data_IF_787512048985
#
_entry.id   IF_787512048985
#
_cell.length_a   1.000
_cell.length_b   1.000
_cell.length_c   1.000
_cell.angle_alpha   90.00
_cell.angle_beta   90.00
_cell.angle_gamma   90.00
#
_symmetry.space_group_name_H-M   'P 1'
#
loop_
_entity.id
_entity.type
_entity.pdbx_description
1 polymer ?
#
# COMPACT_ATOMS: atom_id res chain seq x y z
N UNK A 1 15.03 12.85 51.57
CA UNK A 1 14.65 13.15 50.25
C UNK A 1 15.24 12.41 49.13
N UNK A 2 15.83 11.58 49.52
CA UNK A 2 16.89 10.65 48.20
C UNK A 2 15.96 9.59 47.77
N UNK A 3 14.80 8.89 48.59
CA UNK A 3 14.58 7.98 47.61
C UNK A 3 12.86 8.37 47.05
N UNK A 4 13.16 9.80 46.69
CA UNK A 4 12.38 10.10 45.56
C UNK A 4 13.31 10.73 44.16
N UNK A 5 14.25 10.76 44.33
CA UNK A 5 15.19 11.07 43.06
C UNK A 5 15.70 9.74 42.12
N UNK A 6 15.47 8.35 43.70
CA UNK A 6 16.16 6.96 42.55
C UNK A 6 14.81 6.60 42.03
N UNK A 7 13.46 7.03 42.55
CA UNK A 7 12.10 6.40 41.58
C UNK A 7 11.72 7.54 40.39
N UNK A 8 12.79 8.62 40.40
CA UNK A 8 11.94 9.63 39.17
C UNK A 8 13.53 9.04 38.28
N UNK A 9 14.52 8.48 38.68
CA UNK A 9 15.55 7.68 37.61
C UNK A 9 15.66 6.50 37.59
N UNK A 10 14.91 5.53 38.03
CA UNK A 10 14.20 4.39 37.64
C UNK A 10 13.27 4.42 36.75
N UNK A 11 12.16 5.49 36.78
CA UNK A 11 11.16 6.15 35.78
C UNK A 11 11.58 6.11 34.62
N UNK A 12 12.84 7.11 34.31
CA UNK A 12 13.46 7.65 33.25
C UNK A 12 14.14 6.51 32.68
N UNK A 13 15.02 5.32 32.97
CA UNK A 13 15.64 4.55 32.71
C UNK A 13 14.47 3.34 31.98
N UNK A 14 13.64 3.20 32.62
CA UNK A 14 12.90 2.32 32.45
C UNK A 14 11.52 2.48 30.98
N UNK A 15 11.62 3.84 30.87
CA UNK A 15 11.14 4.97 29.38
C UNK A 15 12.50 4.92 28.60
N UNK A 16 13.42 5.32 28.90
CA UNK A 16 14.67 4.84 27.44
C UNK A 16 15.10 3.71 27.24
N UNK A 17 14.63 2.01 28.30
CA UNK A 17 14.46 0.88 27.63
C UNK A 17 13.61 0.68 26.77
N UNK A 18 11.83 0.74 27.47
CA UNK A 18 10.82 1.03 26.65
C UNK A 18 10.78 1.60 25.24
N UNK A 19 11.77 2.87 24.68
CA UNK A 19 11.79 3.49 23.98
C UNK A 19 13.20 2.62 22.84
N UNK A 20 14.47 2.39 23.62
CA UNK A 20 15.01 1.37 22.84
C UNK A 20 14.51 -0.14 22.18
N UNK A 21 13.28 -0.91 23.27
CA UNK A 21 13.01 -2.15 22.68
C UNK A 21 11.62 -1.98 21.75
N UNK A 22 11.33 -0.11 21.82
CA UNK A 22 10.12 0.18 20.66
C UNK A 22 11.57 0.30 19.58
N UNK A 23 12.36 0.88 19.57
CA UNK A 23 13.25 0.93 18.94
C UNK A 23 13.73 -0.48 17.39
N UNK A 24 13.97 -1.12 18.23
CA UNK A 24 14.69 -2.52 17.74
C UNK A 24 13.14 -3.61 17.30
N UNK A 25 12.01 -3.67 17.34
CA UNK A 25 10.76 -4.50 17.36
C UNK A 25 10.38 -3.08 16.04
N UNK A 26 10.62 -1.78 15.92
CA UNK A 26 9.59 -1.13 15.14
C UNK A 26 10.81 -1.27 13.81
N UNK A 27 11.93 -1.08 13.27
CA UNK A 27 12.13 -1.42 12.36
C UNK A 27 11.53 -2.01 10.89
N UNK A 28 10.61 -2.66 11.52
CA UNK A 28 9.73 -3.77 10.18
C UNK A 28 7.95 -2.97 10.04
N UNK A 29 7.18 -1.65 10.77
CA UNK A 29 5.95 -1.31 10.73
C UNK A 29 6.24 -0.70 9.89
N UNK A 30 6.11 -0.59 8.93
CA UNK A 30 6.37 0.44 7.30
C UNK A 30 4.67 0.75 7.31
N UNK A 31 4.66 2.19 7.28
CA UNK A 31 3.11 2.10 6.73
C UNK A 31 3.13 2.58 5.36
N UNK A 32 1.90 2.12 5.27
CA UNK A 32 1.07 1.84 3.90
C UNK A 32 0.27 2.29 3.18
N UNK A 33 0.52 3.14 2.23
CA UNK A 33 -0.38 3.92 1.60
C UNK A 33 -0.65 2.91 0.58
N UNK A 34 -1.87 3.10 0.23
CA UNK A 34 -2.85 2.04 -0.47
C UNK A 34 -3.83 3.34 -1.56
N UNK A 35 -3.65 2.33 -3.12
CA UNK A 35 -4.64 2.55 -3.98
C UNK A 35 -6.18 2.41 -4.29
N UNK A 36 -7.00 2.79 -3.32
CA UNK A 36 -8.03 2.35 -3.27
C UNK A 36 -8.98 3.20 -3.20
N UNK A 37 -9.75 3.73 -3.94
CA UNK A 37 -10.94 4.96 -3.66
C UNK A 37 -11.78 4.21 -2.00
N UNK A 38 -12.19 5.86 -1.92
CA UNK A 38 -12.87 6.57 -0.47
C UNK A 38 -12.50 6.40 1.11
N UNK A 39 -11.52 7.22 1.01
CA UNK A 39 -11.32 8.22 2.04
C UNK A 39 -10.82 9.09 2.05
N UNK A 40 -11.21 10.45 2.23
CA UNK A 40 -11.17 12.02 2.18
C UNK A 40 -9.88 11.85 3.04
N UNK A 41 -8.93 11.61 3.82
CA UNK A 41 -8.44 12.15 4.97
C UNK A 41 -6.41 11.65 4.53
N UNK A 42 -6.43 11.58 3.21
CA UNK A 42 -4.73 11.47 2.78
C UNK A 42 -4.33 12.83 2.00
N UNK A 43 -3.48 13.21 2.33
CA UNK A 43 -2.79 14.80 1.27
C UNK A 43 -2.10 14.30 0.21
N UNK A 44 -1.45 12.91 0.60
CA UNK A 44 -0.33 12.29 -0.54
C UNK A 44 -1.10 11.71 -1.57
N UNK A 45 -2.23 11.13 -1.17
CA UNK A 45 -3.07 10.99 -3.06
C UNK A 45 -4.38 11.04 -2.39
N UNK A 46 -5.16 11.33 -1.33
CA UNK A 46 -6.60 11.26 -0.55
C UNK A 46 -7.13 9.71 -1.25
N UNK A 47 -6.37 8.69 -1.25
CA UNK A 47 -7.12 7.74 -0.99
C UNK A 47 -6.55 7.36 0.40
N UNK A 48 -7.67 5.76 0.50
CA UNK A 48 -7.53 5.33 2.17
C UNK A 48 -6.14 4.66 2.71
N UNK A 49 -6.20 4.93 3.85
CA UNK A 49 -4.82 3.87 4.47
C UNK A 49 -5.17 2.78 4.38
N UNK A 50 -4.43 1.53 4.67
CA UNK A 50 -5.01 0.03 5.05
C UNK A 50 -4.25 -0.16 6.66
N UNK A 51 -3.17 0.06 6.40
CA UNK A 51 -2.05 -0.60 7.39
C UNK A 51 -1.04 0.67 8.54
N UNK A 52 -1.91 1.80 9.01
CA UNK A 52 -1.50 2.45 9.72
C UNK A 52 -1.98 2.41 11.48
N UNK A 53 -1.03 1.70 11.95
CA UNK A 53 -0.80 1.82 13.56
C UNK A 53 0.24 2.77 14.08
N UNK A 54 -0.53 3.49 14.93
CA UNK A 54 -0.02 4.98 15.18
C UNK A 54 0.04 4.72 17.14
N UNK A 55 0.93 4.39 17.42
CA UNK A 55 1.23 4.50 18.99
C UNK A 55 1.68 5.81 19.48
N UNK A 56 0.28 6.51 19.94
CA UNK A 56 0.63 8.09 20.06
C UNK A 56 1.54 8.30 21.70
N UNK A 57 2.77 8.16 21.76
CA UNK A 57 3.33 8.78 23.31
C UNK A 57 3.30 10.58 23.15
N UNK A 58 2.14 10.71 22.94
CA UNK A 58 1.05 12.35 22.58
C UNK A 58 1.62 13.13 24.04
N UNK A 59 2.42 13.88 24.17
CA UNK A 59 2.76 14.98 24.81
C UNK A 59 1.94 16.54 24.58
N UNK A 60 0.89 16.12 25.19
CA UNK A 60 -0.21 17.36 24.41
C UNK A 60 -0.26 18.42 25.44
N UNK A 61 0.13 19.98 24.99
CA UNK A 61 0.13 21.21 25.56
C UNK A 61 -1.08 21.65 25.04
N UNK A 62 -2.24 21.89 25.96
CA UNK A 62 -3.29 22.31 25.77
C UNK A 62 -3.72 24.00 26.65
N UNK A 63 -4.07 24.82 25.72
CA UNK A 63 -4.50 26.39 26.47
C UNK A 63 -5.58 26.25 27.28
N UNK A 64 -4.88 27.26 28.96
CA UNK A 64 -5.87 26.78 29.87
C UNK A 64 -7.33 26.92 29.69
N UNK A 65 -7.95 28.01 28.65
CA UNK A 65 -9.35 28.21 28.40
C UNK A 65 -9.70 27.69 27.38
N UNK A 66 -11.38 26.84 27.91
CA UNK A 66 -11.94 25.73 26.87
C UNK A 66 -12.25 26.67 25.51
N UNK A 67 -12.68 27.93 25.25
CA UNK A 67 -13.11 28.20 24.29
C UNK A 67 -11.82 28.63 23.30
N UNK A 68 -10.77 28.24 24.08
CA UNK A 68 -9.12 28.45 22.70
C UNK A 68 -8.99 26.96 22.08
N UNK A 69 -9.74 25.90 22.98
CA UNK A 69 -9.52 24.46 22.43
C UNK A 69 -10.83 23.95 21.94
N UNK A 70 -11.74 24.84 21.14
CA UNK A 70 -12.66 23.99 20.28
C UNK A 70 -12.24 23.04 19.27
N UNK A 71 -13.35 22.14 18.46
CA UNK A 71 -12.86 21.51 17.82
C UNK A 71 -11.83 21.89 16.65
N UNK A 72 -12.64 23.15 15.70
CA UNK A 72 -11.85 23.78 15.03
C UNK A 72 -10.15 24.15 15.23
N UNK A 73 -9.43 24.08 16.53
CA UNK A 73 -8.60 24.08 16.82
C UNK A 73 -7.88 23.22 16.80
N UNK A 74 -8.57 22.04 17.43
CA UNK A 74 -7.82 20.17 18.00
C UNK A 74 -7.43 19.98 16.27
N UNK A 75 -8.55 19.83 15.83
CA UNK A 75 -8.60 19.02 14.55
C UNK A 75 -7.54 19.20 13.45
N UNK A 76 -7.25 20.03 12.86
CA UNK A 76 -6.55 21.14 12.12
C UNK A 76 -4.78 20.50 12.54
N UNK A 77 -4.90 21.15 13.90
CA UNK A 77 -3.31 20.55 14.30
C UNK A 77 -3.07 19.16 14.56
N UNK A 78 -4.17 18.18 14.98
CA UNK A 78 -4.03 16.88 15.10
C UNK A 78 -3.92 16.28 13.80
N UNK A 79 -4.46 16.68 12.78
CA UNK A 79 -4.54 16.36 11.81
C UNK A 79 -2.84 16.53 10.69
N UNK A 80 -2.34 17.58 10.99
CA UNK A 80 -0.75 18.16 10.74
C UNK A 80 0.30 17.26 11.61
N UNK A 81 -0.18 16.53 12.62
CA UNK A 81 0.88 15.99 13.18
C UNK A 81 0.56 14.68 12.84
N UNK A 82 -0.48 14.14 12.46
CA UNK A 82 -0.94 12.71 11.90
C UNK A 82 0.04 12.74 10.77
N UNK A 83 0.28 14.10 9.89
CA UNK A 83 0.61 13.71 8.14
C UNK A 83 2.07 13.85 8.25
N UNK A 84 2.43 14.99 9.53
CA UNK A 84 4.20 14.57 10.10
C UNK A 84 4.81 13.49 10.21
N UNK A 85 3.96 12.54 10.85
CA UNK A 85 4.48 11.49 11.81
C UNK A 85 4.40 10.40 10.25
N UNK A 86 3.11 9.94 9.38
CA UNK A 86 3.39 9.52 8.25
C UNK A 86 3.95 9.69 7.44
N UNK A 87 4.89 11.22 7.15
CA UNK A 87 5.90 11.34 6.37
C UNK A 87 7.27 10.59 6.95
N UNK A 88 7.84 10.85 8.25
CA UNK A 88 8.46 10.36 8.81
C UNK A 88 9.00 8.76 9.21
N UNK A 89 7.49 8.08 8.67
CA UNK A 89 7.60 7.24 8.81
C UNK A 89 8.15 6.40 7.84
N UNK A 90 8.14 6.84 6.62
CA UNK A 90 8.57 6.36 5.04
C UNK A 90 7.47 5.61 4.67
N UNK A 91 6.07 6.11 4.42
CA UNK A 91 5.26 5.63 3.79
C UNK A 91 5.42 4.87 2.20
N UNK A 92 5.20 3.52 2.29
CA UNK A 92 5.39 2.62 0.79
C UNK A 92 3.79 2.60 0.23
N UNK A 93 3.79 2.61 -0.96
CA UNK A 93 2.54 2.49 -1.72
C UNK A 93 2.02 1.07 -2.16
N UNK A 94 1.53 0.51 -1.96
CA UNK A 94 0.70 -0.86 -2.16
C UNK A 94 -0.29 -0.84 -3.48
N UNK A 95 -0.03 -1.89 -4.54
CA UNK A 95 -1.15 -2.24 -5.38
C UNK A 95 -1.76 -3.48 -5.05
N UNK A 96 -2.85 -3.28 -5.63
CA UNK A 96 -3.76 -4.67 -5.51
C UNK A 96 -3.04 -5.99 -6.36
N UNK A 97 -3.40 -7.14 -5.82
CA UNK A 97 -2.78 -8.44 -6.99
C UNK A 97 -4.21 -9.05 -7.42
N UNK A 98 -4.29 -9.42 -8.48
CA UNK A 98 -5.01 -10.83 -9.02
C UNK A 98 -4.92 -11.72 -8.94
N UNK A 99 -5.34 -12.85 -8.78
CA UNK A 99 -5.39 -14.06 -8.99
C UNK A 99 -6.23 -14.48 -10.57
N UNK A 100 -5.47 -14.88 -11.21
CA UNK A 100 -5.77 -15.59 -12.78
C UNK A 100 -5.62 -16.88 -12.39
N UNK A 101 -6.53 -17.46 -13.19
CA UNK A 101 -6.75 -18.85 -13.68
C UNK A 101 -6.69 -19.27 -14.74
N UNK A 102 -6.03 -19.95 -15.62
CA UNK A 102 -6.14 -20.03 -17.05
C UNK A 102 -6.07 -21.54 -17.22
N UNK A 103 -7.07 -21.83 -18.23
CA UNK A 103 -7.59 -23.47 -18.79
C UNK A 103 -6.77 -22.85 -20.55
N UNK A 104 -5.80 -24.18 -20.51
CA UNK A 104 -5.44 -24.20 -21.84
C UNK A 104 -4.95 -25.55 -22.14
N UNK A 105 -5.00 -26.02 -23.73
CA UNK A 105 -4.03 -26.79 -24.21
C UNK A 105 -2.71 -27.14 -23.88
N UNK A 106 -2.31 -28.25 -23.81
CA UNK A 106 -0.33 -27.73 -23.29
C UNK A 106 0.04 -27.86 -24.32
N UNK A 107 -0.20 -27.39 -25.96
CA UNK A 107 0.29 -26.91 -26.90
C UNK A 107 0.49 -25.64 -27.08
N UNK A 108 -0.17 -24.72 -26.44
CA UNK A 108 -0.03 -23.07 -25.99
C UNK A 108 0.14 -22.71 -24.66
N UNK A 109 0.48 -23.94 -23.62
CA UNK A 109 1.09 -23.05 -22.34
C UNK A 109 2.28 -22.05 -22.51
N UNK A 110 3.41 -22.43 -23.62
CA UNK A 110 4.24 -21.61 -23.74
C UNK A 110 3.75 -19.95 -24.07
N UNK A 111 2.83 -20.00 -24.13
CA UNK A 111 2.07 -18.54 -24.82
C UNK A 111 2.17 -17.22 -23.78
N UNK A 112 1.05 -18.51 -22.75
CA UNK A 112 1.10 -18.06 -21.66
C UNK A 112 2.21 -17.39 -20.50
N UNK A 113 3.17 -17.92 -20.62
CA UNK A 113 4.29 -18.01 -19.85
C UNK A 113 4.73 -16.39 -20.23
N UNK A 114 4.61 -16.15 -21.82
CA UNK A 114 5.53 -14.84 -22.44
C UNK A 114 4.34 -14.04 -21.96
N UNK A 115 3.19 -13.89 -22.35
CA UNK A 115 2.25 -13.08 -21.36
C UNK A 115 2.80 -12.44 -19.90
N UNK A 116 2.55 -13.65 -19.10
CA UNK A 116 2.73 -13.09 -17.67
C UNK A 116 3.99 -13.03 -17.12
N UNK A 117 5.38 -13.43 -18.23
CA UNK A 117 6.19 -12.74 -17.80
C UNK A 117 6.44 -11.37 -17.97
N UNK A 118 5.66 -10.96 -19.33
CA UNK A 118 5.86 -9.79 -19.89
C UNK A 118 5.04 -8.31 -19.07
N UNK A 119 4.08 -8.87 -18.14
CA UNK A 119 3.28 -8.07 -17.42
C UNK A 119 3.87 -8.75 -16.15
N UNK A 120 5.03 -8.46 -15.66
CA UNK A 120 5.52 -9.29 -14.65
C UNK A 120 4.93 -10.12 -13.44
N UNK A 121 3.65 -10.65 -14.20
CA UNK A 121 3.03 -11.96 -13.46
C UNK A 121 3.85 -13.32 -12.79
N UNK A 122 3.88 -13.51 -11.89
CA UNK A 122 3.92 -14.62 -10.93
C UNK A 122 3.62 -16.40 -11.11
N UNK A 123 4.05 -17.08 -11.96
CA UNK A 123 3.05 -18.25 -11.92
C UNK A 123 2.97 -19.56 -10.20
N UNK A 124 2.46 -19.82 -9.86
CA UNK A 124 2.90 -20.58 -8.35
C UNK A 124 2.52 -21.66 -8.54
N UNK A 125 1.15 -22.06 -9.62
CA UNK A 125 0.90 -23.47 -9.41
C UNK A 125 0.37 -23.86 -10.79
N UNK A 126 0.61 -25.31 -11.59
CA UNK A 126 0.40 -25.39 -12.85
C UNK A 126 0.08 -26.66 -12.21
N UNK A 127 -1.62 -26.92 -12.59
CA UNK A 127 -2.23 -28.82 -12.54
C UNK A 127 -2.60 -29.43 -14.05
N UNK A 128 -2.59 -30.60 -13.99
CA UNK A 128 -2.62 -31.26 -15.30
C UNK A 128 -4.86 -31.78 -15.08
N UNK A 129 -5.82 -31.15 -16.14
CA UNK A 129 -7.06 -31.71 -15.20
C UNK A 129 -7.29 -33.09 -15.88
N UNK A 130 -7.13 -34.21 -15.05
CA UNK A 130 -7.21 -35.76 -15.07
C UNK A 130 -8.71 -35.83 -16.22
N UNK A 131 -7.86 -37.21 -17.44
CA UNK A 131 -9.28 -37.01 -18.32
C UNK A 131 -8.78 -36.31 -19.54
N UNK A 132 -8.73 -35.03 -19.44
CA UNK A 132 -8.87 -34.30 -20.64
C UNK A 132 -7.33 -33.51 -20.79
N UNK A 133 -6.97 -33.01 -21.68
CA UNK A 133 -5.20 -32.45 -22.43
C UNK A 133 -5.18 -31.18 -21.93
N UNK A 134 -5.92 -30.33 -20.81
CA UNK A 134 -6.15 -29.15 -20.75
C UNK A 134 -5.18 -29.28 -19.38
N UNK A 135 -4.76 -27.85 -19.00
CA UNK A 135 -3.63 -27.24 -17.89
C UNK A 135 -4.22 -26.60 -17.25
N UNK A 136 -4.45 -26.01 -16.24
CA UNK A 136 -5.00 -25.04 -15.13
C UNK A 136 -3.81 -24.81 -15.00
N UNK A 137 -2.90 -23.47 -15.36
CA UNK A 137 -2.62 -22.49 -14.88
C UNK A 137 -3.12 -21.14 -13.86
N UNK A 138 -2.62 -21.00 -12.69
CA UNK A 138 -2.92 -19.86 -11.57
C UNK A 138 -1.38 -19.34 -11.53
N UNK A 139 -1.77 -17.91 -11.23
CA UNK A 139 -0.88 -16.44 -11.60
C UNK A 139 -1.14 -15.59 -10.48
N UNK A 140 -0.31 -15.02 -9.82
CA UNK A 140 -0.77 -13.46 -9.53
C UNK A 140 0.12 -12.57 -10.64
N UNK A 141 -0.97 -11.63 -10.65
CA UNK A 141 -1.08 -10.66 -11.94
C UNK A 141 -1.54 -9.24 -11.06
N UNK A 142 -0.59 -8.23 -11.24
CA UNK A 142 -1.01 -6.60 -10.99
C UNK A 142 -2.11 -6.29 -11.73
N UNK A 143 -2.98 -5.37 -10.68
CA UNK A 143 -4.25 -4.62 -11.33
C UNK A 143 -4.08 -3.50 -12.53
N UNK A 144 -2.92 -3.29 -12.44
CA UNK A 144 -2.63 -1.96 -13.14
C UNK A 144 -2.19 -2.97 -14.57
N UNK A 145 -1.83 -3.80 -14.98
CA UNK A 145 -1.30 -4.74 -16.31
C UNK A 145 -2.69 -5.99 -16.55
N UNK A 146 -3.64 -5.16 -15.81
CA UNK A 146 -4.39 -6.36 -16.59
C UNK A 146 -6.12 -6.48 -17.47
N UNK A 147 -5.35 -4.72 -18.06
CA UNK A 147 -6.64 -4.01 -18.80
C UNK A 147 -6.36 -4.46 -19.93
N UNK A 148 -4.82 -5.15 -20.76
CA UNK A 148 -4.92 -5.67 -22.11
C UNK A 148 -4.72 -7.31 -21.82
N UNK A 149 -4.81 -7.77 -20.57
CA UNK A 149 -4.18 -9.16 -20.48
C UNK A 149 -5.14 -10.17 -21.71
N UNK A 150 -5.88 -10.10 -21.64
CA UNK A 150 -7.07 -10.82 -22.21
C UNK A 150 -6.96 -11.16 -23.38
N UNK A 151 -6.69 -9.67 -24.33
CA UNK A 151 -6.28 -9.47 -25.58
C UNK A 151 -4.74 -10.03 -25.97
N UNK A 152 -3.97 -9.70 -25.08
CA UNK A 152 -2.53 -10.15 -25.10
C UNK A 152 -2.22 -11.74 -25.13
N UNK A 153 -3.19 -12.50 -24.25
CA UNK A 153 -3.78 -14.10 -24.04
C UNK A 153 -4.30 -14.13 -25.30
N UNK A 154 -5.31 -14.08 -25.48
CA UNK A 154 -5.64 -14.50 -27.06
C UNK A 154 -4.89 -14.46 -28.05
N UNK A 155 -4.22 -13.32 -28.31
CA UNK A 155 -3.38 -13.49 -29.75
C UNK A 155 -2.17 -14.20 -29.51
N UNK A 156 -1.64 -14.63 -28.50
CA UNK A 156 -0.40 -15.54 -28.11
C UNK A 156 -0.93 -16.82 -27.96
N UNK A 157 -2.19 -17.21 -27.62
CA UNK A 157 -2.51 -18.76 -27.60
C UNK A 157 -3.53 -18.73 -29.05
N UNK A 158 -3.80 -18.27 -29.88
CA UNK A 158 -4.59 -18.53 -30.62
C UNK A 158 -5.85 -18.79 -30.30
N UNK A 159 -6.50 -17.65 -29.28
CA UNK A 159 -7.71 -17.86 -28.67
C UNK A 159 -8.31 -19.18 -28.02
N UNK A 160 -7.09 -20.21 -27.97
CA UNK A 160 -7.23 -21.28 -27.57
C UNK A 160 -7.27 -21.16 -25.61
N UNK A 161 -6.80 -20.45 -25.40
CA UNK A 161 -6.56 -19.80 -23.78
C UNK A 161 -7.75 -19.43 -23.01
N UNK A 162 -8.71 -19.65 -22.37
CA UNK A 162 -9.76 -19.06 -21.58
C UNK A 162 -9.11 -18.74 -20.20
N UNK A 163 -9.25 -17.75 -19.68
CA UNK A 163 -9.13 -17.25 -18.47
C UNK A 163 -10.68 -17.28 -17.61
N UNK A 164 -10.55 -18.07 -16.61
CA UNK A 164 -10.98 -18.67 -15.43
C UNK A 164 -11.58 -17.75 -14.96
N UNK A 165 -12.58 -16.42 -15.58
CA UNK A 165 -12.97 -15.55 -14.33
C UNK A 165 -14.18 -15.50 -13.65
N UNK A 166 -14.12 -16.09 -12.56
CA UNK A 166 -15.79 -16.41 -11.58
C UNK A 166 -16.73 -15.00 -11.98
N UNK A 167 -17.46 -15.43 -12.28
CA UNK A 167 -18.55 -14.65 -13.13
C UNK A 167 -19.38 -14.11 -11.55
N UNK A 168 -19.02 -12.74 -11.60
CA UNK A 168 -19.82 -11.69 -10.71
C UNK A 168 -20.53 -10.87 -11.74
N UNK A 169 -21.25 -10.94 -12.70
CA UNK A 169 -22.10 -9.73 -13.21
C UNK A 169 -21.79 -9.75 -14.66
N UNK A 170 -21.37 -10.85 -15.57
CA UNK A 170 -20.93 -11.00 -16.97
C UNK A 170 -20.20 -10.46 -17.24
N UNK A 171 -18.59 -10.09 -16.88
CA UNK A 171 -17.39 -9.92 -17.16
C UNK A 171 -16.51 -10.45 -16.19
N UNK A 172 -15.83 -11.30 -17.07
CA UNK A 172 -14.73 -12.30 -17.22
C UNK A 172 -13.65 -11.11 -16.39
N UNK A 173 -13.66 -10.89 -15.34
CA UNK A 173 -12.46 -10.78 -14.34
C UNK A 173 -11.85 -11.41 -13.56
N UNK A 174 -10.41 -11.60 -13.06
CA UNK A 174 -9.66 -11.97 -12.24
C UNK A 174 -9.92 -11.75 -11.00
N UNK A 175 -9.66 -12.60 -10.05
CA UNK A 175 -10.43 -12.39 -8.53
C UNK A 175 -9.34 -11.83 -7.45
N UNK A 176 -10.00 -10.85 -7.06
CA UNK A 176 -8.84 -10.13 -6.26
C UNK A 176 -8.19 -11.29 -4.49
N UNK A 177 -7.04 -10.70 -4.64
CA UNK A 177 -6.33 -12.16 -3.51
C UNK A 177 -5.73 -11.15 -3.07
N UNK A 178 -4.54 -10.58 -3.04
CA UNK A 178 -3.95 -9.54 -1.97
C UNK A 178 -3.68 -8.30 -2.34
N UNK A 179 -3.13 -7.66 -1.40
CA UNK A 179 -2.13 -6.45 -1.39
C UNK A 179 -0.86 -6.35 -1.40
N UNK A 180 -0.14 -6.03 -2.47
CA UNK A 180 1.83 -6.42 -2.81
C UNK A 180 2.23 -4.82 -2.41
N UNK A 181 3.35 -4.91 -1.80
CA UNK A 181 3.78 -3.19 -1.50
C UNK A 181 4.32 -3.67 -2.70
N UNK A 182 4.37 -2.34 -3.69
CA UNK A 182 5.32 -1.74 -4.68
C UNK A 182 6.89 -1.40 -4.74
N UNK A 183 7.48 -2.15 -5.26
CA UNK A 183 8.91 -1.97 -4.79
C UNK A 183 9.09 -0.73 -5.26
N UNK A 184 9.69 0.03 -4.47
CA UNK A 184 10.67 1.31 -4.36
C UNK A 184 10.15 1.96 -3.79
N UNK A 185 10.87 3.83 -3.95
CA UNK A 185 11.07 4.48 -2.59
C UNK A 185 9.97 5.62 -3.41
N UNK A 186 8.95 6.11 -3.04
CA UNK A 186 7.93 7.31 -3.10
C UNK A 186 8.80 8.51 -3.63
N UNK A 187 9.32 8.39 -2.56
CA UNK A 187 10.42 9.98 -2.54
C UNK A 187 11.13 10.00 -3.85
N UNK A 188 11.55 8.72 -4.57
CA UNK A 188 12.52 9.32 -5.40
C UNK A 188 12.13 9.01 -6.86
N UNK A 189 12.25 10.76 -7.85
CA UNK A 189 11.42 10.55 -8.76
C UNK A 189 11.50 9.67 -10.15
N UNK A 190 12.45 8.56 -9.84
CA UNK A 190 13.19 7.66 -10.94
C UNK A 190 11.71 6.12 -10.73
N UNK A 191 11.71 6.50 -9.58
CA UNK A 191 10.53 5.45 -9.01
C UNK A 191 9.28 4.97 -9.64
N UNK A 192 8.94 3.68 -9.70
CA UNK A 192 7.03 3.58 -10.06
C UNK A 192 6.22 4.07 -9.12
N UNK A 193 6.59 3.85 -8.12
CA UNK A 193 5.66 4.59 -7.05
C UNK A 193 5.94 6.35 -7.32
N UNK A 194 6.88 6.87 -7.76
CA UNK A 194 6.66 8.37 -7.41
C UNK A 194 5.73 8.47 -8.77
N UNK A 195 5.93 8.25 -10.19
CA UNK A 195 5.30 8.13 -11.26
C UNK A 195 3.91 7.89 -10.85
N UNK A 196 3.14 7.13 -10.65
CA UNK A 196 2.03 6.77 -10.28
C UNK A 196 1.36 7.76 -9.16
N UNK A 197 2.09 8.50 -8.55
CA UNK A 197 1.70 9.29 -7.35
C UNK A 197 1.46 10.67 -8.22
N UNK A 198 2.20 10.76 -9.10
CA UNK A 198 2.21 12.28 -9.91
C UNK A 198 1.59 12.15 -10.60
N UNK A 199 1.12 11.24 -11.31
CA UNK A 199 0.13 10.61 -11.94
C UNK A 199 -1.38 10.94 -11.69
N UNK A 200 -1.68 10.80 -10.79
CA UNK A 200 -2.61 10.53 -9.68
C UNK A 200 -2.90 12.12 -9.03
N UNK A 201 -2.18 12.84 -8.90
CA UNK A 201 -1.92 13.97 -7.64
C UNK A 201 -2.60 14.93 -9.33
N UNK A 202 -1.84 14.81 -10.44
CA UNK A 202 -2.44 15.47 -11.81
C UNK A 202 -3.86 14.98 -11.89
N UNK A 203 -4.19 14.52 -12.09
CA UNK A 203 -5.31 13.41 -12.35
C UNK A 203 -6.47 14.20 -11.09
N UNK A 204 -6.33 14.24 -10.14
CA UNK A 204 -7.13 14.98 -9.30
C UNK A 204 -6.96 16.31 -8.60
N UNK A 205 -5.97 16.81 -9.53
CA UNK A 205 -5.70 18.38 -9.63
C UNK A 205 -5.05 19.12 -8.49
N UNK A 206 -4.84 18.38 -7.41
CA UNK A 206 -3.81 18.36 -6.41
C UNK A 206 -1.90 19.08 -7.01
N UNK A 207 -1.36 20.02 -6.38
CA UNK A 207 -0.15 20.55 -6.23
C UNK A 207 0.89 19.36 -6.42
N UNK A 208 1.65 19.47 -7.76
CA UNK A 208 2.87 18.32 -8.21
C UNK A 208 3.50 18.42 -6.69
N UNK A 209 4.25 17.03 -6.66
CA UNK A 209 5.23 16.66 -6.15
C UNK A 209 4.42 16.34 -4.75
N UNK A 210 5.33 15.20 -3.41
CA UNK A 210 4.74 15.14 -2.34
C UNK A 210 4.86 16.08 -1.36
N UNK A 211 4.15 16.53 -0.85
CA UNK A 211 4.38 17.55 0.09
C UNK A 211 5.35 17.30 1.10
N UNK A 212 6.35 18.63 1.36
CA UNK A 212 7.69 17.89 2.46
C UNK A 212 7.22 18.26 3.52
N UNK A 213 7.71 17.48 4.83
CA UNK A 213 7.64 17.11 5.44
C UNK A 213 7.58 18.31 6.78
N UNK A 214 8.32 19.57 6.05
CA UNK A 214 8.52 20.77 6.10
C UNK A 214 7.41 21.94 6.78
N UNK A 215 6.19 21.36 5.55
CA UNK A 215 5.11 21.49 5.52
C UNK A 215 4.14 21.96 6.91
N UNK A 216 4.35 20.57 7.37
CA UNK A 216 3.56 20.00 8.39
C UNK A 216 4.23 19.83 10.13
N UNK A 217 5.51 20.06 9.97
CA UNK A 217 6.68 20.04 11.45
C UNK A 217 6.61 21.70 11.78
N UNK A 218 5.73 22.01 12.72
CA UNK A 218 5.92 23.32 13.38
C UNK A 218 7.08 22.96 14.70
N UNK A 219 8.20 24.18 14.07
CA UNK A 219 9.41 24.13 15.12
C UNK A 219 8.94 25.14 16.06
N UNK A 220 9.33 24.98 17.05
CA UNK A 220 9.40 25.64 18.83
C UNK A 220 10.42 26.64 18.20
#
# INVERSE_FOLDING_TARGET
MELLNTNQQLKREACQDHVALSRAHWQHQKIIIVHANSSPADKVLRTSVKSLCMHFTLHVTLHADAIHRGSGQIIPTARRCLYACMLTAQPHLMEPIYLVEIQCPEQVVGGIYGVLNRKGGHVFEESQMAGTPMFVVQAYLPVNETFSFTADLRSNTGGQAFPQCRNTGGQALPQFDHWQILPGDPFDSASRPSQAVSETRKWKGLKEGIPMLDNFLDKL
#
